data_IF_180025675185
#
_entry.id   IF_180025675185
#
_cell.length_a   1.000
_cell.length_b   1.000
_cell.length_c   1.000
_cell.angle_alpha   90.00
_cell.angle_beta   90.00
_cell.angle_gamma   90.00
#
_symmetry.space_group_name_H-M   'P 1'
#
loop_
_entity.id
_entity.type
_entity.pdbx_description
1 polymer ?
#
# COMPACT_ATOMS: atom_id res chain seq x y z
N UNK A 1 -49.22 76.83 15.15
CA UNK A 1 -49.17 75.37 15.98
C UNK A 1 -51.18 75.60 15.53
N UNK A 2 -51.15 74.45 14.15
CA UNK A 2 -50.76 72.76 14.33
C UNK A 2 -50.75 72.31 12.94
N UNK A 3 -49.44 71.91 12.80
CA UNK A 3 -49.24 70.31 12.44
C UNK A 3 -48.98 69.77 10.91
N UNK A 4 -47.68 70.34 10.39
CA UNK A 4 -47.30 69.15 9.43
C UNK A 4 -47.61 68.12 9.68
N UNK A 5 -47.85 67.13 9.50
CA UNK A 5 -47.60 65.04 9.85
C UNK A 5 -47.24 64.66 8.54
N UNK A 6 -45.70 64.86 9.07
CA UNK A 6 -44.82 64.14 7.61
C UNK A 6 -45.12 62.52 7.34
N UNK A 7 -44.90 62.46 6.05
CA UNK A 7 -44.69 60.45 5.50
C UNK A 7 -43.58 60.90 4.97
N UNK A 8 -42.45 60.01 5.70
CA UNK A 8 -41.22 59.43 5.18
C UNK A 8 -41.26 58.10 4.43
N UNK A 9 -41.49 58.26 3.28
CA UNK A 9 -41.53 57.14 2.36
C UNK A 9 -39.63 56.40 2.39
N UNK A 10 -39.55 56.00 3.50
CA UNK A 10 -38.20 54.92 3.90
C UNK A 10 -38.22 54.07 2.59
N UNK A 11 -37.20 54.31 1.09
CA UNK A 11 -36.69 53.49 0.08
C UNK A 11 -35.96 52.91 0.35
N UNK A 12 -36.03 51.78 0.96
CA UNK A 12 -35.32 50.85 1.52
C UNK A 12 -34.44 50.19 0.39
N UNK A 13 -33.74 50.64 -0.87
CA UNK A 13 -33.14 49.68 -1.73
C UNK A 13 -31.89 48.77 -1.28
N UNK A 14 -32.33 47.71 -1.16
CA UNK A 14 -31.49 46.42 -0.90
C UNK A 14 -30.59 46.09 -1.66
N UNK A 15 -29.32 46.57 -1.61
CA UNK A 15 -28.28 46.06 -2.70
C UNK A 15 -28.07 44.89 -2.38
N UNK A 16 -28.58 44.19 -2.80
CA UNK A 16 -27.74 42.50 -3.08
C UNK A 16 -26.91 42.23 -3.55
N UNK A 17 -25.50 42.50 -2.87
CA UNK A 17 -24.43 42.06 -3.89
C UNK A 17 -23.92 40.85 -4.40
N UNK A 18 -24.52 40.59 -5.39
CA UNK A 18 -24.19 38.90 -5.88
C UNK A 18 -22.53 38.69 -6.25
N UNK A 19 -21.76 38.35 -4.64
CA UNK A 19 -20.74 37.85 -5.55
C UNK A 19 -20.04 36.68 -5.85
N UNK A 20 -20.31 37.12 -7.49
CA UNK A 20 -19.59 36.11 -8.75
C UNK A 20 -18.17 36.12 -7.88
N UNK A 21 -17.81 35.16 -7.72
CA UNK A 21 -16.49 34.66 -7.10
C UNK A 21 -15.50 34.86 -8.43
N UNK A 22 -15.00 35.79 -8.48
CA UNK A 22 -13.69 36.32 -9.70
C UNK A 22 -12.92 35.88 -8.69
N UNK A 23 -11.92 34.80 -9.62
CA UNK A 23 -10.05 34.55 -9.51
C UNK A 23 -9.54 35.78 -9.25
N UNK A 24 -9.18 35.83 -8.21
CA UNK A 24 -7.65 37.10 -7.77
C UNK A 24 -6.90 37.05 -8.82
N UNK A 25 -6.69 38.50 -9.24
CA UNK A 25 -5.62 38.83 -10.11
C UNK A 25 -4.03 38.00 -9.79
N UNK A 26 -3.73 37.98 -8.91
CA UNK A 26 -2.48 37.11 -8.61
C UNK A 26 -2.82 35.83 -8.73
N UNK A 27 -3.78 35.25 -8.40
CA UNK A 27 -4.09 33.83 -8.95
C UNK A 27 -3.76 33.43 -10.25
N UNK A 28 -4.46 34.42 -11.26
CA UNK A 28 -4.75 34.20 -12.87
C UNK A 28 -2.68 34.60 -13.35
N UNK A 29 -2.20 35.28 -12.47
CA UNK A 29 -1.13 35.36 -13.32
C UNK A 29 0.25 34.12 -13.30
N UNK A 30 -0.42 33.50 -11.45
CA UNK A 30 0.34 32.16 -11.01
C UNK A 30 0.17 31.19 -11.72
N UNK A 31 -1.56 30.82 -12.42
CA UNK A 31 -1.32 29.74 -13.10
C UNK A 31 -1.47 30.39 -14.57
N UNK A 32 -0.77 31.29 -15.01
CA UNK A 32 -0.71 31.19 -16.18
C UNK A 32 0.65 31.16 -16.52
N UNK A 33 2.28 31.50 -15.30
CA UNK A 33 3.01 31.21 -15.58
C UNK A 33 3.30 29.48 -15.39
N UNK A 34 2.12 28.49 -14.45
CA UNK A 34 2.63 27.43 -14.26
C UNK A 34 2.14 26.74 -15.57
N UNK A 35 1.17 27.47 -16.41
CA UNK A 35 0.49 26.86 -17.79
C UNK A 35 1.70 27.13 -18.85
N UNK A 36 2.43 28.01 -18.83
CA UNK A 36 3.35 28.33 -20.09
C UNK A 36 4.56 27.53 -19.54
N UNK A 37 4.87 26.60 -18.53
CA UNK A 37 5.64 26.22 -18.22
C UNK A 37 5.57 24.58 -18.80
N UNK A 38 4.09 24.21 -18.53
CA UNK A 38 3.73 23.29 -18.71
C UNK A 38 3.51 22.90 -20.42
N UNK A 39 3.60 24.05 -21.19
CA UNK A 39 3.01 23.84 -22.12
C UNK A 39 4.60 23.57 -22.81
N UNK A 40 5.71 24.67 -22.07
CA UNK A 40 7.03 24.21 -22.55
C UNK A 40 7.40 22.31 -22.57
N UNK A 41 7.23 22.22 -21.57
CA UNK A 41 7.12 20.84 -20.88
C UNK A 41 6.64 19.95 -22.15
N UNK A 42 5.20 20.00 -22.26
CA UNK A 42 4.79 19.25 -23.29
C UNK A 42 5.39 19.41 -24.89
N UNK A 43 5.96 20.55 -25.06
CA UNK A 43 6.45 20.67 -26.67
C UNK A 43 8.33 19.99 -26.11
N UNK A 44 8.33 19.71 -25.25
CA UNK A 44 9.70 19.23 -24.99
C UNK A 44 9.60 17.34 -24.59
N UNK A 45 8.21 16.97 -25.10
CA UNK A 45 8.01 15.68 -24.70
C UNK A 45 7.78 15.28 -23.51
N UNK A 46 7.80 15.78 -22.42
CA UNK A 46 8.08 15.82 -20.62
C UNK A 46 6.57 15.73 -20.17
N UNK A 47 5.59 14.73 -20.94
CA UNK A 47 4.51 14.63 -19.93
C UNK A 47 4.14 14.25 -18.62
N UNK A 48 4.84 13.78 -18.52
CA UNK A 48 4.99 12.99 -16.93
C UNK A 48 5.12 14.05 -16.19
N UNK A 49 6.05 15.51 -16.06
CA UNK A 49 5.81 16.52 -15.80
C UNK A 49 5.07 17.91 -16.00
N UNK A 50 4.83 17.65 -17.43
CA UNK A 50 3.63 18.78 -18.10
C UNK A 50 2.05 18.64 -17.32
N UNK A 51 1.98 17.56 -17.30
CA UNK A 51 0.44 17.06 -16.71
C UNK A 51 -0.12 17.20 -15.31
N UNK A 52 0.84 17.04 -14.18
CA UNK A 52 1.08 17.37 -13.16
C UNK A 52 0.74 19.02 -12.86
N UNK A 53 1.55 19.55 -14.02
CA UNK A 53 1.15 21.35 -13.83
C UNK A 53 0.28 22.04 -13.97
N UNK A 54 0.10 21.03 -15.18
CA UNK A 54 -1.86 21.46 -16.09
C UNK A 54 -2.64 21.04 -14.75
N UNK A 55 -2.73 20.09 -14.60
CA UNK A 55 -3.92 20.00 -13.19
C UNK A 55 -3.73 21.17 -11.94
N UNK A 56 -2.50 21.71 -11.52
CA UNK A 56 -2.35 22.63 -10.92
C UNK A 56 -3.09 24.00 -11.18
N UNK A 57 -2.73 24.16 -12.65
CA UNK A 57 -3.50 25.34 -13.53
C UNK A 57 -5.36 25.16 -12.79
N UNK A 58 -5.50 23.98 -13.34
CA UNK A 58 -7.33 23.66 -13.19
C UNK A 58 -7.29 23.48 -11.84
N UNK A 59 -6.85 23.20 -11.01
CA UNK A 59 -6.87 23.58 -9.45
C UNK A 59 -7.45 24.99 -9.19
N UNK A 60 -6.74 25.56 -9.39
CA UNK A 60 -6.28 27.06 -9.49
C UNK A 60 -7.30 27.76 -9.94
N UNK A 61 -7.72 27.81 -11.10
CA UNK A 61 -8.61 28.07 -12.03
C UNK A 61 -9.44 27.25 -12.93
N UNK A 62 -10.18 26.54 -12.40
CA UNK A 62 -11.32 25.40 -12.64
C UNK A 62 -12.17 25.73 -13.84
N UNK A 63 -12.37 27.21 -14.19
CA UNK A 63 -12.82 27.77 -15.13
C UNK A 63 -13.04 27.29 -16.56
N UNK A 64 -11.02 27.62 -16.51
CA UNK A 64 -10.51 27.29 -17.74
C UNK A 64 -10.27 26.57 -18.58
N UNK A 65 -11.49 25.97 -19.41
CA UNK A 65 -11.69 25.79 -20.64
C UNK A 65 -10.78 25.04 -21.45
N UNK A 66 -9.84 25.77 -21.80
CA UNK A 66 -8.47 25.86 -22.28
C UNK A 66 -7.49 24.87 -21.87
N UNK A 67 -7.47 25.22 -20.37
CA UNK A 67 -6.64 24.14 -19.54
C UNK A 67 -6.98 22.94 -19.22
N UNK A 68 -8.37 22.48 -19.32
CA UNK A 68 -8.60 21.35 -19.52
C UNK A 68 -8.49 20.35 -20.68
N UNK A 69 -8.54 21.26 -21.77
CA UNK A 69 -8.40 20.65 -23.06
C UNK A 69 -7.01 19.96 -23.35
N UNK A 70 -6.33 21.26 -22.83
CA UNK A 70 -4.78 20.73 -22.83
C UNK A 70 -4.10 19.59 -22.21
N UNK A 71 -4.56 19.55 -20.78
CA UNK A 71 -4.63 18.55 -19.87
C UNK A 71 -5.07 17.25 -20.66
N UNK A 72 -6.18 17.31 -21.15
CA UNK A 72 -6.59 15.65 -22.01
C UNK A 72 -5.53 15.64 -22.73
N UNK A 73 -5.30 16.48 -23.76
CA UNK A 73 -4.58 16.35 -24.52
C UNK A 73 -2.83 15.44 -23.68
N UNK A 74 -2.32 16.29 -23.14
CA UNK A 74 -1.46 15.80 -22.07
C UNK A 74 -1.65 14.17 -21.88
N UNK A 75 -2.87 13.94 -21.10
CA UNK A 75 -2.80 12.65 -20.94
C UNK A 75 -3.09 11.78 -21.90
N UNK A 76 -3.11 11.98 -23.03
CA UNK A 76 -3.41 11.35 -24.40
C UNK A 76 -1.98 10.95 -24.58
N UNK A 77 -0.97 11.75 -24.73
CA UNK A 77 0.20 11.35 -25.26
C UNK A 77 0.89 10.53 -23.69
N UNK A 78 0.33 10.74 -22.50
CA UNK A 78 1.01 10.10 -21.66
C UNK A 78 0.54 8.56 -21.46
N UNK A 79 0.08 8.32 -22.48
CA UNK A 79 -1.07 7.13 -22.65
C UNK A 79 -2.37 6.89 -21.47
N UNK A 80 -2.78 7.58 -20.94
CA UNK A 80 -3.97 8.06 -19.82
C UNK A 80 -5.41 8.11 -20.88
N UNK A 81 -5.91 7.34 -21.65
CA UNK A 81 -7.21 8.12 -22.23
C UNK A 81 -8.26 7.80 -21.49
N UNK A 82 -8.51 7.07 -20.06
CA UNK A 82 -9.67 7.26 -19.27
C UNK A 82 -9.77 8.65 -19.00
N UNK A 83 -7.93 9.12 -18.03
CA UNK A 83 -8.22 10.35 -17.50
C UNK A 83 -8.11 11.52 -18.35
N UNK A 84 -7.62 11.38 -19.55
CA UNK A 84 -7.92 11.99 -20.89
C UNK A 84 -9.44 12.43 -21.16
N UNK A 85 -10.58 11.34 -21.28
CA UNK A 85 -11.81 11.51 -21.62
C UNK A 85 -12.49 12.27 -20.86
N UNK A 86 -11.93 12.28 -19.13
CA UNK A 86 -12.91 13.05 -17.74
C UNK A 86 -12.54 14.21 -18.14
N UNK A 87 -11.46 14.75 -18.50
CA UNK A 87 -11.37 16.18 -18.67
C UNK A 87 -11.59 16.58 -20.38
N UNK A 88 -11.87 16.15 -20.96
CA UNK A 88 -12.85 16.32 -22.57
C UNK A 88 -14.12 16.29 -21.75
N UNK A 89 -14.83 15.65 -21.13
CA UNK A 89 -15.93 16.07 -20.88
C UNK A 89 -16.48 16.64 -20.05
N UNK A 90 -15.60 16.95 -19.17
CA UNK A 90 -15.73 18.47 -18.16
C UNK A 90 -15.31 19.86 -18.89
N UNK A 91 -14.08 19.67 -20.01
CA UNK A 91 -14.35 21.07 -20.41
C UNK A 91 -15.65 21.12 -21.38
N UNK A 92 -16.39 20.27 -22.52
CA UNK A 92 -17.45 20.25 -23.21
C UNK A 92 -18.23 20.44 -22.26
N UNK A 93 -18.95 20.40 -20.60
CA UNK A 93 -19.74 20.46 -19.95
C UNK A 93 -19.72 22.07 -19.56
N UNK A 94 -18.37 22.80 -19.14
CA UNK A 94 -18.33 23.83 -18.96
C UNK A 94 -18.23 25.17 -20.30
N UNK A 95 -18.16 24.65 -21.19
CA UNK A 95 -18.65 24.97 -22.49
C UNK A 95 -19.61 25.19 -23.50
N UNK A 96 -20.76 24.87 -22.66
CA UNK A 96 -22.21 24.70 -22.93
C UNK A 96 -22.29 26.44 -22.09
N UNK A 97 -22.45 27.36 -23.81
CA UNK A 97 -23.18 28.60 -23.47
C UNK A 97 -22.04 29.47 -23.33
N UNK A 98 -20.72 29.07 -24.03
CA UNK A 98 -19.43 30.20 -23.67
C UNK A 98 -19.25 30.43 -24.91
N UNK A 99 -19.88 30.25 -26.12
CA UNK A 99 -19.74 30.61 -27.55
C UNK A 99 -18.83 29.88 -27.82
N UNK A 100 -17.61 28.75 -27.57
CA UNK A 100 -16.72 28.75 -27.91
C UNK A 100 -16.61 27.01 -28.77
N UNK A 101 -17.77 27.31 -29.69
CA UNK A 101 -18.91 25.78 -30.41
C UNK A 101 -17.58 25.31 -30.88
N UNK A 102 -16.06 25.27 -31.71
CA UNK A 102 -15.58 25.17 -32.90
C UNK A 102 -14.63 24.51 -31.87
N UNK A 103 -13.75 24.68 -30.47
CA UNK A 103 -13.32 23.92 -29.49
C UNK A 103 -13.98 22.79 -28.87
N UNK A 104 -15.56 23.06 -28.44
CA UNK A 104 -15.84 21.56 -28.16
C UNK A 104 -16.41 21.00 -29.34
N UNK A 105 -16.80 21.05 -30.61
CA UNK A 105 -16.51 19.97 -31.34
C UNK A 105 -15.42 19.53 -31.76
N UNK A 106 -14.37 19.71 -31.52
CA UNK A 106 -13.07 18.87 -31.86
C UNK A 106 -13.08 17.91 -30.15
N UNK A 107 -12.71 18.62 -28.97
CA UNK A 107 -13.12 18.32 -27.85
C UNK A 107 -14.16 16.54 -28.31
N UNK A 108 -15.26 17.05 -28.58
CA UNK A 108 -16.58 16.37 -28.55
C UNK A 108 -15.89 14.73 -29.32
N UNK A 109 -15.10 15.08 -30.50
CA UNK A 109 -15.03 13.95 -31.74
C UNK A 109 -13.43 13.42 -30.70
N UNK A 110 -12.83 13.73 -29.94
CA UNK A 110 -11.45 12.95 -29.10
C UNK A 110 -12.18 12.37 -28.37
N UNK A 111 -13.30 13.07 -27.39
CA UNK A 111 -13.78 12.36 -26.02
C UNK A 111 -14.94 10.75 -27.17
N UNK A 112 -15.62 10.93 -27.71
CA UNK A 112 -16.10 9.81 -28.55
C UNK A 112 -15.40 8.95 -29.65
N UNK A 113 -14.13 9.05 -29.81
CA UNK A 113 -12.67 8.30 -30.03
C UNK A 113 -12.18 7.59 -28.97
N UNK A 114 -11.90 8.43 -28.07
CA UNK A 114 -11.59 7.78 -26.90
C UNK A 114 -12.32 6.42 -26.04
N UNK A 115 -13.77 6.78 -25.86
CA UNK A 115 -14.51 6.30 -25.23
C UNK A 115 -15.26 4.86 -25.70
N UNK A 116 -14.33 4.62 -27.50
CA UNK A 116 -14.67 3.26 -28.08
C UNK A 116 -13.06 2.34 -27.21
N UNK A 117 -12.22 3.12 -26.73
CA UNK A 117 -11.05 2.60 -26.71
C UNK A 117 -10.41 1.95 -25.53
N UNK A 118 -10.93 2.59 -24.20
CA UNK A 118 -10.77 2.69 -23.13
C UNK A 118 -12.00 0.92 -22.01
N UNK A 119 -10.30 0.46 -21.71
CA UNK A 119 -10.92 -0.47 -20.79
C UNK A 119 -12.27 -0.05 -19.68
N UNK A 120 -12.78 -0.68 -19.41
CA UNK A 120 -14.08 -0.93 -18.50
C UNK A 120 -13.97 -1.81 -17.23
N UNK A 121 -13.66 -1.69 -15.98
CA UNK A 121 -13.47 -2.56 -14.61
C UNK A 121 -14.89 -2.36 -13.94
N UNK A 122 -15.59 -2.91 -13.93
CA UNK A 122 -16.66 -3.57 -12.56
C UNK A 122 -16.01 -3.99 -11.61
N UNK A 123 -16.25 -3.52 -10.41
CA UNK A 123 -15.59 -3.93 -9.07
C UNK A 123 -17.03 -4.79 -8.48
N UNK A 124 -17.38 -5.61 -8.27
CA UNK A 124 -18.41 -6.50 -7.58
C UNK A 124 -18.51 -6.73 -6.20
N UNK A 125 -18.71 -5.79 -5.41
CA UNK A 125 -18.53 -6.08 -3.63
C UNK A 125 -20.08 -7.12 -3.20
N UNK A 126 -19.80 -8.20 -2.93
CA UNK A 126 -20.86 -9.32 -2.79
C UNK A 126 -21.91 -8.92 -1.80
N UNK A 127 -22.91 -8.77 -1.82
CA UNK A 127 -24.22 -8.02 -0.50
C UNK A 127 -23.63 -8.27 0.66
N UNK A 128 -23.04 -9.72 1.34
CA UNK A 128 -22.99 -9.70 2.12
C UNK A 128 -21.42 -9.13 2.71
N UNK A 129 -20.87 -8.25 2.12
CA UNK A 129 -19.43 -7.24 2.64
C UNK A 129 -20.20 -6.25 2.24
N UNK A 130 -20.82 -5.47 1.76
CA UNK A 130 -22.00 -4.15 1.49
C UNK A 130 -22.06 -3.46 2.79
N UNK A 131 -22.99 -4.53 3.48
CA UNK A 131 -23.31 -3.97 5.02
C UNK A 131 -22.60 -4.16 6.10
N UNK A 132 -21.19 -4.25 6.02
CA UNK A 132 -20.11 -4.54 7.18
C UNK A 132 -19.84 -2.81 7.26
N UNK A 133 -19.64 -2.46 8.85
CA UNK A 133 -19.30 -1.16 8.96
C UNK A 133 -17.85 -1.59 8.99
N UNK A 134 -17.19 -0.39 8.15
CA UNK A 134 -15.78 0.48 7.90
C UNK A 134 -15.36 -0.48 6.79
N UNK A 135 -16.28 -1.44 6.11
CA UNK A 135 -15.67 -1.37 4.90
C UNK A 135 -15.25 -0.59 4.20
N UNK A 136 -13.63 -0.46 3.84
CA UNK A 136 -12.92 0.37 2.64
C UNK A 136 -12.40 -0.25 1.19
N UNK A 137 -12.51 0.28 0.38
CA UNK A 137 -11.86 0.26 -0.87
C UNK A 137 -11.25 0.79 -1.22
N UNK A 138 -9.92 1.04 -1.51
CA UNK A 138 -9.12 2.19 -2.37
C UNK A 138 -8.16 1.41 -3.43
N UNK A 139 -8.61 2.25 -4.78
CA UNK A 139 -8.07 1.81 -5.90
C UNK A 139 -6.40 2.67 -5.66
N UNK A 140 -5.57 2.04 -6.07
CA UNK A 140 -4.25 3.02 -6.12
C UNK A 140 -4.21 3.56 -4.96
N UNK A 141 -4.48 3.17 -3.13
CA UNK A 141 -4.46 4.29 -2.37
C UNK A 141 -5.52 4.85 -2.73
N UNK A 142 -6.69 5.50 -3.41
CA UNK A 142 -7.24 6.17 -3.24
C UNK A 142 -8.66 5.26 -2.88
N UNK A 143 -9.50 5.82 -2.36
CA UNK A 143 -11.12 5.99 -1.52
C UNK A 143 -11.66 5.28 -3.27
N UNK A 144 -12.08 4.01 -3.14
CA UNK A 144 -12.93 3.72 -4.41
C UNK A 144 -14.42 3.98 -3.68
N UNK A 145 -15.33 4.30 -4.05
CA UNK A 145 -16.55 5.10 -3.01
C UNK A 145 -17.64 4.00 -3.73
N UNK A 146 -18.31 3.43 -2.49
CA UNK A 146 -19.77 2.92 -2.60
C UNK A 146 -20.28 2.51 -4.02
N UNK A 147 -20.90 4.44 -4.38
CA UNK A 147 -21.50 4.88 -5.30
C UNK A 147 -21.10 4.01 -6.75
N UNK A 148 -20.03 3.80 -6.99
CA UNK A 148 -19.02 3.04 -8.07
C UNK A 148 -19.14 1.70 -7.87
N UNK A 149 -19.40 1.07 -7.12
CA UNK A 149 -19.44 -0.51 -6.81
C UNK A 149 -20.32 -0.88 -7.50
N UNK A 150 -19.81 -1.98 -8.48
CA UNK A 150 -20.90 -2.74 -9.51
C UNK A 150 -21.12 -1.75 -10.49
N UNK A 151 -21.22 -0.40 -10.90
CA UNK A 151 -20.76 0.52 -12.12
C UNK A 151 -19.66 0.07 -12.72
N UNK A 152 -19.51 0.05 -14.29
CA UNK A 152 -18.47 0.03 -14.91
C UNK A 152 -17.54 1.41 -14.38
N UNK A 153 -16.01 1.42 -14.45
CA UNK A 153 -15.49 2.19 -14.68
C UNK A 153 -14.24 2.43 -15.67
N UNK A 154 -13.98 3.41 -16.59
CA UNK A 154 -13.07 3.37 -17.42
C UNK A 154 -11.75 3.91 -16.63
N UNK A 155 -10.79 2.86 -17.18
CA UNK A 155 -9.72 2.77 -16.80
C UNK A 155 -8.27 2.71 -17.79
N UNK A 156 -7.03 3.81 -16.94
CA UNK A 156 -6.23 3.91 -18.24
C UNK A 156 -5.23 2.55 -18.22
N UNK A 157 -4.11 2.91 -19.50
CA UNK A 157 -3.56 1.53 -19.85
C UNK A 157 -2.28 1.69 -18.76
N UNK A 158 -2.70 1.20 -17.62
CA UNK A 158 -1.93 1.06 -16.13
C UNK A 158 -2.04 0.13 -15.63
N UNK A 159 -1.19 -0.39 -14.44
CA UNK A 159 -1.54 -1.47 -13.76
C UNK A 159 -1.81 -0.67 -11.89
N UNK A 160 -2.87 -1.46 -11.77
CA UNK A 160 -3.78 -0.77 -10.65
C UNK A 160 -3.85 -2.15 -9.57
N UNK A 161 -3.86 -0.97 -8.15
CA UNK A 161 -4.22 -1.91 -6.77
C UNK A 161 -5.35 -1.94 -6.15
N UNK A 162 -6.16 -2.81 -6.45
CA UNK A 162 -7.64 -2.59 -5.32
C UNK A 162 -7.13 -3.61 -4.00
N UNK A 163 -7.74 -2.57 -2.88
CA UNK A 163 -7.29 -3.36 -1.72
C UNK A 163 -8.50 -3.01 -1.20
N UNK A 164 -9.05 -4.09 -0.45
CA UNK A 164 -10.28 -3.88 0.52
C UNK A 164 -9.93 -4.64 1.96
N UNK A 165 -10.42 -3.08 3.02
CA UNK A 165 -10.23 -3.80 4.44
C UNK A 165 -11.42 -3.38 4.98
N UNK A 166 -11.61 -4.24 6.31
CA UNK A 166 -12.75 -4.29 7.30
C UNK A 166 -11.81 -4.32 8.73
N UNK A 167 -13.22 -3.72 9.57
CA UNK A 167 -12.49 -4.40 10.99
C UNK A 167 -12.82 -5.95 11.26
N UNK A 168 -12.07 -6.79 11.60
CA UNK A 168 -11.92 -7.99 11.90
C UNK A 168 -11.79 -9.00 10.57
N UNK A 169 -11.54 -8.42 9.48
CA UNK A 169 -11.12 -9.04 8.36
C UNK A 169 -9.37 -8.86 7.98
N UNK A 170 -8.86 -9.80 7.34
CA UNK A 170 -7.65 -9.85 6.57
C UNK A 170 -8.17 -8.94 5.35
N UNK A 171 -6.88 -7.50 5.46
CA UNK A 171 -6.93 -7.07 4.25
C UNK A 171 -6.72 -8.13 2.98
N UNK A 172 -7.57 -7.39 1.55
CA UNK A 172 -7.52 -8.27 0.61
C UNK A 172 -6.86 -7.80 -0.76
N UNK A 173 -5.92 -7.76 -1.43
CA UNK A 173 -5.36 -7.24 -2.61
C UNK A 173 -5.82 -7.60 -3.65
N UNK A 174 -5.72 -6.75 -5.15
CA UNK A 174 -5.54 -7.22 -5.83
C UNK A 174 -5.47 -6.41 -7.37
N UNK A 175 -4.28 -7.02 -8.03
CA UNK A 175 -3.76 -6.58 -8.90
C UNK A 175 -4.22 -6.69 -10.46
N UNK A 176 -4.40 -5.30 -10.92
CA UNK A 176 -5.77 -5.21 -11.89
C UNK A 176 -4.94 -4.88 -13.11
N UNK A 177 -4.59 -5.17 -14.38
CA UNK A 177 -3.58 -5.22 -15.57
C UNK A 177 -4.62 -4.91 -16.93
N UNK A 178 -5.30 -3.60 -17.11
CA UNK A 178 -6.03 -3.54 -18.32
C UNK A 178 -5.42 -3.68 -19.68
N UNK A 179 -5.68 -4.60 -20.61
CA UNK A 179 -5.00 -4.67 -21.77
C UNK A 179 -4.95 -3.17 -22.74
N UNK A 180 -4.01 -3.28 -23.56
CA UNK A 180 -4.07 -1.96 -25.03
C UNK A 180 -5.07 -2.19 -25.38
N UNK A 181 -5.79 -3.29 -25.55
CA UNK A 181 -7.31 -3.60 -26.35
C UNK A 181 -8.11 -3.07 -25.54
N UNK A 182 -9.49 -2.17 -25.75
CA UNK A 182 -10.62 -2.54 -24.75
C UNK A 182 -11.56 -3.55 -24.89
N UNK A 183 -11.26 -3.86 -23.39
CA UNK A 183 -12.11 -4.99 -22.50
C UNK A 183 -12.94 -4.45 -21.44
N UNK A 184 -13.97 -5.13 -21.03
CA UNK A 184 -14.45 -5.26 -20.09
C UNK A 184 -14.17 -6.62 -18.58
N UNK A 185 -13.39 -5.72 -17.55
CA UNK A 185 -13.07 -6.57 -16.45
C UNK A 185 -13.98 -6.25 -15.23
N UNK A 186 -13.94 -7.73 -14.68
CA UNK A 186 -14.89 -7.47 -13.55
C UNK A 186 -13.92 -8.35 -12.49
N UNK A 187 -14.22 -7.49 -11.55
CA UNK A 187 -13.65 -8.23 -10.53
C UNK A 187 -14.71 -8.11 -8.66
N UNK A 188 -14.45 -9.48 -8.47
CA UNK A 188 -15.12 -9.51 -7.16
C UNK A 188 -13.93 -9.61 -5.74
N UNK A 189 -14.38 -8.75 -5.01
CA UNK A 189 -14.14 -8.28 -3.38
C UNK A 189 -14.23 -9.48 -2.95
N UNK A 190 -13.44 -10.25 -2.33
CA UNK A 190 -13.58 -11.10 -1.63
C UNK A 190 -12.86 -10.96 -0.04
N UNK A 191 -13.19 -11.03 1.17
CA UNK A 191 -12.75 -10.84 2.53
C UNK A 191 -12.61 -11.90 3.46
N UNK A 192 -11.73 -12.33 3.96
CA UNK A 192 -11.45 -13.53 4.69
C UNK A 192 -11.82 -12.68 5.77
N UNK A 193 -12.43 -13.43 7.35
CA UNK A 193 -12.38 -13.19 8.65
C UNK A 193 -11.14 -12.90 8.73
N UNK A 194 -10.71 -12.28 10.01
CA UNK A 194 -9.17 -12.74 10.50
C UNK A 194 -9.09 -14.05 11.46
N UNK A 195 -8.67 -14.62 11.56
CA UNK A 195 -8.95 -15.42 13.08
C UNK A 195 -8.80 -15.01 13.86
N UNK A 196 -9.51 -15.25 14.43
CA UNK A 196 -9.30 -14.48 16.32
C UNK A 196 -8.03 -15.12 17.07
N UNK A 197 -7.66 -14.18 17.40
CA UNK A 197 -6.37 -14.62 18.17
C UNK A 197 -6.37 -15.58 19.22
N UNK A 198 -7.59 -16.09 19.39
CA UNK A 198 -7.85 -17.54 20.07
C UNK A 198 -7.88 -18.48 19.45
N UNK A 199 -7.63 -18.60 17.96
CA UNK A 199 -7.45 -19.77 17.34
C UNK A 199 -6.09 -20.09 17.16
N UNK A 200 -5.01 -19.22 17.16
CA UNK A 200 -3.56 -19.23 16.92
C UNK A 200 -3.42 -19.58 18.57
N UNK A 201 -4.04 -19.16 19.72
CA UNK A 201 -4.04 -19.95 21.21
C UNK A 201 -4.38 -21.15 21.05
N UNK A 202 -5.67 -21.65 20.48
CA UNK A 202 -6.19 -22.78 20.47
C UNK A 202 -5.08 -23.87 20.00
N UNK A 203 -4.47 -23.71 18.25
CA UNK A 203 -3.59 -24.45 17.71
C UNK A 203 -2.15 -24.53 18.51
N UNK A 204 -1.58 -23.51 19.66
CA UNK A 204 -0.44 -23.81 20.14
C UNK A 204 -0.76 -24.52 21.11
N UNK A 205 -1.87 -24.71 21.88
CA UNK A 205 -2.21 -24.73 22.94
C UNK A 205 -2.27 -26.76 22.89
N UNK A 206 -3.05 -27.12 21.52
CA UNK A 206 -3.49 -28.31 21.47
C UNK A 206 -1.77 -29.04 20.62
N UNK A 207 -0.78 -28.46 20.05
CA UNK A 207 0.29 -28.25 19.90
C UNK A 207 1.31 -28.66 21.25
N UNK A 208 1.07 -27.70 22.46
CA UNK A 208 1.74 -27.94 23.90
C UNK A 208 1.34 -29.22 24.19
N UNK A 209 -0.54 -29.77 24.35
CA UNK A 209 -0.64 -30.73 24.83
C UNK A 209 -0.17 -32.22 24.32
N UNK A 210 0.11 -32.18 22.95
CA UNK A 210 0.83 -33.26 22.12
C UNK A 210 1.98 -33.72 22.30
N UNK A 211 2.66 -32.68 22.44
CA UNK A 211 4.16 -32.59 22.82
C UNK A 211 4.72 -33.25 23.99
N UNK A 212 3.59 -32.81 25.42
CA UNK A 212 3.65 -32.81 26.96
C UNK A 212 3.07 -34.64 27.04
N UNK A 213 2.28 -35.64 25.84
CA UNK A 213 1.70 -36.41 25.97
C UNK A 213 2.94 -37.19 25.47
N UNK A 214 3.57 -37.30 24.59
CA UNK A 214 5.08 -37.95 24.03
C UNK A 214 6.45 -37.99 24.97
N UNK A 215 6.40 -37.07 25.88
CA UNK A 215 7.33 -37.48 26.75
C UNK A 215 7.01 -38.28 27.91
N UNK A 216 6.15 -39.47 28.24
CA UNK A 216 6.03 -40.00 29.15
C UNK A 216 6.40 -41.78 29.36
N UNK A 217 7.22 -41.68 27.53
CA UNK A 217 7.11 -42.97 27.04
C UNK A 217 8.56 -43.54 27.66
N UNK A 218 9.16 -42.77 27.71
CA UNK A 218 10.98 -43.57 28.27
C UNK A 218 11.88 -43.51 29.40
N UNK A 219 11.40 -43.98 30.32
CA UNK A 219 11.82 -44.67 31.03
C UNK A 219 11.53 -45.60 32.08
N UNK A 220 11.48 -47.19 31.88
CA UNK A 220 11.85 -48.42 32.22
C UNK A 220 12.58 -49.66 31.31
N UNK A 221 13.93 -49.76 32.15
CA UNK A 221 14.96 -50.96 31.29
C UNK A 221 16.27 -50.44 31.74
N UNK A 222 17.33 -50.72 33.19
CA UNK A 222 16.98 -51.73 33.92
C UNK A 222 18.24 -52.17 34.79
N UNK A 223 18.23 -52.58 36.28
CA UNK A 223 19.07 -52.79 36.93
C UNK A 223 19.72 -53.95 37.37
N UNK A 224 21.03 -53.54 36.94
CA UNK A 224 21.43 -55.29 37.64
C UNK A 224 22.51 -55.98 36.84
N UNK A 225 23.82 -56.49 36.97
CA UNK A 225 24.65 -57.00 36.98
C UNK A 225 25.76 -56.87 37.53
N UNK A 226 26.66 -56.98 38.20
CA UNK A 226 28.52 -56.46 38.12
C UNK A 226 28.98 -57.64 38.20
N UNK A 227 30.30 -57.95 37.15
CA UNK A 227 31.59 -59.03 37.14
C UNK A 227 32.76 -57.71 36.86
N UNK A 228 33.52 -58.05 37.97
CA UNK A 228 34.94 -57.50 37.86
C UNK A 228 35.71 -58.48 36.82
N UNK A 229 36.56 -57.14 36.35
CA UNK A 229 38.47 -58.36 35.99
C UNK A 229 38.15 -58.30 34.22
N UNK A 230 39.59 -57.31 34.30
CA UNK A 230 40.33 -57.34 33.02
C UNK A 230 40.08 -57.28 31.46
N UNK A 231 40.23 -55.86 31.47
CA UNK A 231 41.06 -55.18 30.32
C UNK A 231 40.36 -55.28 28.56
N UNK A 232 39.68 -54.47 28.47
CA UNK A 232 40.12 -53.86 26.53
C UNK A 232 39.48 -54.46 25.56
N UNK A 233 38.20 -53.58 25.25
CA UNK A 233 37.28 -54.33 24.13
C UNK A 233 37.71 -53.19 22.87
N UNK A 234 37.92 -54.27 21.64
CA UNK A 234 36.54 -54.63 20.67
C UNK A 234 35.33 -53.40 19.91
N UNK A 235 35.85 -53.60 18.94
CA UNK A 235 34.88 -53.28 17.69
C UNK A 235 33.43 -53.11 17.84
N UNK A 236 32.70 -52.17 16.73
CA UNK A 236 31.71 -52.63 15.79
C UNK A 236 30.62 -52.25 16.21
N UNK A 237 29.47 -51.43 15.73
CA UNK A 237 28.29 -51.77 15.14
C UNK A 237 26.88 -51.96 15.76
N UNK A 238 25.95 -50.57 15.83
CA UNK A 238 25.06 -51.11 15.48
C UNK A 238 24.18 -49.63 15.90
N UNK A 239 22.58 -49.22 14.99
CA UNK A 239 21.73 -48.08 14.90
C UNK A 239 20.89 -48.36 15.75
N UNK A 240 20.23 -47.59 16.40
CA UNK A 240 18.86 -47.87 16.88
C UNK A 240 18.59 -46.05 17.78
N UNK A 241 17.15 -46.11 17.13
CA UNK A 241 16.06 -44.88 17.31
C UNK A 241 16.41 -44.28 18.87
N UNK A 242 15.51 -43.05 18.90
CA UNK A 242 14.91 -42.18 19.44
C UNK A 242 15.25 -40.88 20.25
N UNK A 243 14.53 -39.91 19.58
CA UNK A 243 14.24 -38.85 20.38
C UNK A 243 14.74 -37.92 21.76
N UNK A 244 14.82 -37.04 21.77
CA UNK A 244 14.82 -35.44 22.63
C UNK A 244 15.11 -35.31 23.34
N UNK A 245 16.03 -34.52 23.70
CA UNK A 245 16.28 -33.29 24.74
C UNK A 245 16.10 -33.83 25.82
N UNK A 246 17.73 -33.28 26.79
CA UNK A 246 18.15 -31.98 27.70
C UNK A 246 19.05 -32.31 28.90
N UNK A 247 19.71 -31.51 28.64
CA UNK A 247 20.94 -31.47 29.68
C UNK A 247 20.53 -31.00 31.11
N UNK A 248 21.18 -31.35 32.07
CA UNK A 248 22.52 -30.64 32.28
C UNK A 248 24.06 -30.80 32.86
N UNK A 249 25.35 -30.69 32.47
CA UNK A 249 26.19 -30.20 33.12
C UNK A 249 27.70 -31.38 33.42
N UNK A 250 28.43 -30.38 33.16
CA UNK A 250 30.20 -31.24 34.04
C UNK A 250 30.77 -32.19 32.93
N UNK A 251 31.28 -31.78 32.26
CA UNK A 251 33.00 -31.82 32.02
C UNK A 251 33.61 -33.11 31.40
N UNK A 252 34.44 -32.49 30.30
CA UNK A 252 35.85 -33.66 30.22
C UNK A 252 35.41 -34.93 29.36
N UNK A 253 36.73 -35.00 28.72
CA UNK A 253 37.58 -34.57 27.72
C UNK A 253 38.32 -35.96 27.02
N UNK A 254 39.06 -35.30 26.26
CA UNK A 254 40.10 -36.47 25.49
C UNK A 254 39.68 -37.11 24.20
N UNK A 255 39.79 -37.28 22.78
CA UNK A 255 41.15 -36.65 22.07
C UNK A 255 41.75 -37.95 21.51
N UNK A 256 42.35 -37.81 20.21
CA UNK A 256 42.89 -39.02 19.33
C UNK A 256 42.36 -38.61 17.87
N UNK A 257 42.28 -37.67 16.72
CA UNK A 257 43.53 -37.19 16.41
C UNK A 257 44.00 -39.01 15.47
N UNK A 258 43.50 -38.66 13.94
CA UNK A 258 44.34 -38.90 12.90
C UNK A 258 43.46 -38.94 11.76
N UNK A 259 43.84 -37.40 10.73
CA UNK A 259 44.93 -36.73 10.23
C UNK A 259 44.69 -36.78 8.92
N UNK A 260 45.44 -34.95 8.25
CA UNK A 260 44.94 -34.85 7.12
C UNK A 260 44.35 -33.38 7.04
N UNK A 261 45.96 -32.50 6.99
CA UNK A 261 46.15 -31.00 7.06
C UNK A 261 45.31 -30.23 5.64
N UNK A 262 44.87 -29.00 5.58
CA UNK A 262 44.34 -28.00 5.04
C UNK A 262 43.80 -26.95 5.61
N UNK A 263 44.01 -25.64 5.79
CA UNK A 263 44.35 -24.74 6.86
C UNK A 263 42.79 -23.63 6.31
N UNK A 264 41.87 -23.35 7.07
CA UNK A 264 41.04 -22.55 6.53
C UNK A 264 39.89 -22.37 7.47
N UNK A 265 40.12 -21.55 8.74
CA UNK A 265 39.09 -21.24 9.91
C UNK A 265 38.00 -20.99 9.33
N UNK A 266 37.01 -21.56 8.86
CA UNK A 266 35.52 -21.25 9.13
C UNK A 266 35.07 -20.91 10.59
N UNK A 267 35.10 -20.30 10.95
CA UNK A 267 34.44 -19.64 12.23
C UNK A 267 32.44 -19.53 12.29
N UNK A 268 32.15 -21.17 12.58
CA UNK A 268 30.85 -21.49 13.01
C UNK A 268 30.31 -20.20 13.95
N UNK A 269 29.84 -19.38 14.08
CA UNK A 269 29.30 -18.50 15.54
C UNK A 269 27.60 -18.56 15.37
N UNK A 270 27.86 -19.61 16.24
CA UNK A 270 26.29 -20.48 17.29
C UNK A 270 25.61 -19.09 17.80
N UNK A 271 24.91 -18.52 17.30
CA UNK A 271 24.01 -17.72 18.36
C UNK A 271 23.30 -17.95 19.28
N UNK A 272 23.56 -18.61 20.67
CA UNK A 272 22.28 -18.81 21.70
C UNK A 272 21.72 -17.53 21.63
N UNK A 273 20.68 -17.49 21.44
CA UNK A 273 19.98 -15.90 22.37
C UNK A 273 19.70 -16.72 24.14
N UNK A 274 19.85 -16.10 25.16
CA UNK A 274 19.34 -16.13 26.34
C UNK A 274 18.13 -15.91 26.36
N UNK A 275 16.80 -16.32 26.75
CA UNK A 275 15.98 -16.00 27.06
C UNK A 275 15.88 -15.42 28.55
N UNK A 276 16.36 -14.23 28.87
CA UNK A 276 16.05 -13.34 29.75
C UNK A 276 14.48 -12.50 29.82
N UNK A 277 13.88 -12.79 30.62
CA UNK A 277 12.18 -12.34 30.84
C UNK A 277 13.01 -10.75 31.22
N UNK A 278 12.34 -9.59 30.17
CA UNK A 278 12.35 -8.56 30.43
C UNK A 278 11.40 -7.82 31.53
N UNK A 279 11.92 -7.40 32.90
CA UNK A 279 10.77 -6.88 33.32
C UNK A 279 10.56 -4.87 32.94
N UNK A 280 9.80 -4.49 33.32
CA UNK A 280 9.69 -3.01 32.66
C UNK A 280 10.36 -2.38 33.61
N UNK A 281 11.46 -1.45 33.27
CA UNK A 281 12.24 -0.42 33.90
C UNK A 281 12.96 0.42 32.93
N UNK A 282 12.47 1.72 32.57
CA UNK A 282 13.61 2.84 32.38
C UNK A 282 14.52 2.67 30.93
N UNK A 283 13.79 3.15 29.87
CA UNK A 283 14.87 4.17 28.62
C UNK A 283 16.37 3.89 28.82
N UNK A 284 16.39 2.59 28.08
CA UNK A 284 17.98 2.76 27.67
C UNK A 284 17.84 3.14 25.61
N UNK A 285 18.49 4.14 25.41
CA UNK A 285 18.61 4.44 24.20
C UNK A 285 19.84 4.03 23.70
N UNK A 286 19.44 3.05 23.34
CA UNK A 286 20.61 2.06 22.19
C UNK A 286 21.25 3.11 21.30
N UNK A 287 22.98 3.68 21.09
CA UNK A 287 23.42 4.36 19.98
C UNK A 287 24.27 3.85 19.37
N UNK A 288 23.39 3.25 18.04
CA UNK A 288 24.72 2.74 17.09
C UNK A 288 25.09 3.70 16.33
N UNK A 289 26.37 3.31 16.54
CA UNK A 289 27.24 4.00 15.80
C UNK A 289 27.87 3.60 14.12
N UNK A 290 27.84 4.14 13.14
CA UNK A 290 27.81 3.42 11.73
C UNK A 290 29.04 4.55 11.29
N UNK A 291 30.30 3.65 11.10
CA UNK A 291 31.88 3.96 10.42
C UNK A 291 31.84 3.51 9.61
N UNK A 292 32.10 4.26 8.20
CA UNK A 292 32.34 3.97 6.63
C UNK A 292 33.94 4.26 6.64
N UNK A 293 34.53 3.37 6.00
CA UNK A 293 36.08 3.64 5.74
C UNK A 293 36.07 2.58 4.09
N UNK A 294 37.44 3.19 3.26
CA UNK A 294 37.36 2.52 2.11
C UNK A 294 37.74 1.11 2.05
N UNK A 295 37.21 0.10 3.14
CA UNK A 295 37.15 -1.63 3.02
C UNK A 295 36.34 -1.81 3.75
N UNK A 296 35.20 -0.92 4.02
CA UNK A 296 33.65 -1.53 4.01
C UNK A 296 32.93 -0.74 5.33
N UNK A 297 32.13 -1.25 5.73
CA UNK A 297 31.34 -0.26 6.94
C UNK A 297 31.59 -1.31 8.38
N UNK A 298 32.01 -0.71 9.64
CA UNK A 298 31.83 -1.17 10.50
C UNK A 298 30.75 -0.97 11.42
N UNK A 299 30.03 -1.79 12.39
CA UNK A 299 28.84 -1.52 13.47
C UNK A 299 29.65 -2.02 14.74
N UNK A 300 29.31 -0.66 15.63
CA UNK A 300 29.78 -0.76 17.06
C UNK A 300 28.23 -0.44 17.98
N UNK A 301 28.01 -1.69 18.35
CA UNK A 301 26.83 -1.46 19.83
C UNK A 301 27.92 -1.31 20.97
N UNK A 302 27.76 -0.13 21.78
CA UNK A 302 28.10 -0.31 23.15
C UNK A 302 26.75 -0.88 24.04
N UNK A 303 27.05 -1.87 24.63
CA UNK A 303 25.46 -2.50 25.64
C UNK A 303 26.09 -1.91 26.89
#
# INVERSE_FOLDING_TARGET
MPRFSGIVLSLSLGLVAAVAGAAEPSTTKTAQHIYDQAVTDMEAGNFALACPRLKKVIHLLPEAIGAQLTLAECYEELGYPASALEHYLGAIAKAEGSGQHARVTRARAKAEALALRISALKVEVPETLRGLSGLELLLDGRPFEQARWGQSVLLDDRTYTLVASAPGYRTWSKQIDPPAEPAALKVTVVLEKAGSANDKQKEEATRRKNTRQRSASIVMMGVGAGIAATGGAFSAVTEATGGSSSDPGVVALWSGVAGGLLAGAGALIFFTTPLGEASPGKDAAVHARVGVHPGGLSFQSAW
#
